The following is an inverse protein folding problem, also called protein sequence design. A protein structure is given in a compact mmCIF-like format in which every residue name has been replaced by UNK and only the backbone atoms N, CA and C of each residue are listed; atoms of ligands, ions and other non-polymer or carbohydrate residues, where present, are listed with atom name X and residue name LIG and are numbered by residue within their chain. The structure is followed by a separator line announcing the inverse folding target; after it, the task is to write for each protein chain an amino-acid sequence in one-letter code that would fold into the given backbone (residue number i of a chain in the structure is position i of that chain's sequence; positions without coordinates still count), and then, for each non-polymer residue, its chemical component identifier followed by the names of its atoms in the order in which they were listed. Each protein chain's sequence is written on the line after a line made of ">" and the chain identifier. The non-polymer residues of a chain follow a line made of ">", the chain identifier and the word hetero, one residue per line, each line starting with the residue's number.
data_IF_242051674162
#
_entry.id   IF_242051674162
#
_cell.length_a   1.000
_cell.length_b   1.000
_cell.length_c   1.000
_cell.angle_alpha   90.00
_cell.angle_beta   90.00
_cell.angle_gamma   90.00
#
_symmetry.space_group_name_H-M   'P 1'
#
loop_
_entity.id
_entity.type
_entity.pdbx_description
1 polymer ?
#
# COMPACT_ATOMS: atom_id res chain seq x y z
N UNK A 1 37.55 -6.03 18.68
CA UNK A 1 37.20 -7.62 19.43
C UNK A 1 36.33 -7.16 20.24
N UNK A 2 35.22 -8.54 20.68
CA UNK A 2 33.91 -8.37 21.99
C UNK A 2 33.08 -7.04 21.61
N UNK A 3 32.42 -7.43 21.02
CA UNK A 3 30.51 -6.90 21.26
C UNK A 3 30.04 -7.98 20.85
N UNK A 4 29.47 -9.10 20.93
CA UNK A 4 28.59 -9.95 20.42
C UNK A 4 27.92 -10.84 21.75
N UNK A 5 26.72 -11.06 21.67
CA UNK A 5 26.08 -11.86 22.44
C UNK A 5 25.02 -10.96 23.71
N UNK A 6 24.27 -10.23 23.20
CA UNK A 6 22.88 -10.55 23.92
C UNK A 6 21.64 -10.32 22.88
N UNK A 7 21.02 -11.41 22.95
CA UNK A 7 19.89 -11.82 22.81
C UNK A 7 18.88 -13.08 22.10
N UNK A 8 19.13 -13.84 23.00
CA UNK A 8 18.39 -15.81 23.59
C UNK A 8 18.20 -15.83 24.98
N UNK A 9 17.38 -15.76 25.35
CA UNK A 9 16.57 -16.39 26.15
C UNK A 9 15.46 -15.23 27.15
N UNK A 10 14.61 -16.15 26.99
CA UNK A 10 13.15 -16.47 28.23
C UNK A 10 11.98 -16.43 27.80
N UNK A 11 11.73 -18.05 27.57
CA UNK A 11 10.94 -18.96 27.65
C UNK A 11 11.28 -19.73 28.38
N UNK A 12 9.63 -20.06 29.56
CA UNK A 12 9.35 -20.22 30.40
C UNK A 12 8.65 -19.50 31.86
N UNK A 13 7.65 -19.78 31.96
CA UNK A 13 6.58 -18.80 33.11
C UNK A 13 5.46 -19.22 33.57
N UNK A 14 5.03 -20.46 33.99
CA UNK A 14 3.91 -21.18 34.37
C UNK A 14 2.22 -20.49 34.54
N UNK A 15 1.57 -21.63 34.03
CA UNK A 15 0.08 -21.58 34.73
C UNK A 15 -0.07 -20.76 35.73
N UNK A 16 -1.34 -20.33 35.95
CA UNK A 16 -2.18 -20.00 36.71
C UNK A 16 -3.73 -19.97 36.39
N UNK A 17 -4.24 -21.46 36.43
CA UNK A 17 -5.98 -20.89 36.07
C UNK A 17 -6.53 -20.54 37.32
N UNK A 18 -7.68 -19.21 36.48
CA UNK A 18 -8.87 -18.93 37.81
C UNK A 18 -9.92 -18.95 36.49
N UNK A 19 -10.56 -19.89 37.49
CA UNK A 19 -12.32 -20.10 36.54
C UNK A 19 -13.71 -19.03 37.16
N UNK A 20 -13.98 -18.41 36.69
CA UNK A 20 -14.75 -17.41 37.12
C UNK A 20 -16.37 -17.64 35.99
N UNK A 21 -17.31 -18.46 36.70
CA UNK A 21 -18.56 -19.16 36.45
C UNK A 21 -19.17 -17.95 36.59
N UNK A 22 -20.19 -17.26 36.14
CA UNK A 22 -21.73 -16.68 36.44
C UNK A 22 -22.49 -15.73 35.24
N UNK A 23 -23.36 -15.33 35.50
CA UNK A 23 -24.20 -16.65 34.61
C UNK A 23 -24.98 -15.87 33.76
N UNK A 24 -26.18 -16.92 32.80
CA UNK A 24 -27.10 -16.75 31.91
C UNK A 24 -28.34 -15.54 32.04
N UNK A 25 -28.56 -14.62 31.35
CA UNK A 25 -29.59 -13.73 31.27
C UNK A 25 -30.44 -13.40 30.02
N UNK A 26 -31.63 -14.45 30.02
CA UNK A 26 -32.61 -14.22 28.96
C UNK A 26 -33.40 -12.93 28.63
N UNK A 27 -33.73 -13.29 27.10
CA UNK A 27 -34.84 -12.41 26.48
C UNK A 27 -34.66 -10.69 26.78
N UNK A 28 -34.49 -10.17 25.28
CA UNK A 28 -35.71 -9.23 24.78
C UNK A 28 -35.50 -9.88 23.16
N UNK A 29 -36.73 -10.32 22.36
CA UNK A 29 -37.29 -9.97 21.52
C UNK A 29 -38.13 -8.94 20.92
N UNK A 30 -36.92 -7.86 20.24
CA UNK A 30 -37.22 -6.87 19.53
C UNK A 30 -37.62 -7.40 18.09
N UNK A 31 -38.85 -7.50 17.81
CA UNK A 31 -39.23 -7.39 15.95
C UNK A 31 -39.10 -6.25 15.90
N UNK A 32 -37.97 -6.07 14.89
CA UNK A 32 -37.83 -4.67 13.88
C UNK A 32 -38.44 -4.69 12.74
N UNK A 33 -39.63 -4.25 12.61
CA UNK A 33 -39.78 -4.50 10.70
C UNK A 33 -39.07 -3.59 10.03
N UNK A 34 -38.76 -4.60 9.39
CA UNK A 34 -37.94 -4.09 8.02
C UNK A 34 -38.85 -3.03 7.20
N UNK A 35 -38.11 -1.71 6.86
CA UNK A 35 -38.44 -1.24 5.80
C UNK A 35 -38.38 -1.20 4.83
N UNK A 36 -38.55 -1.23 3.54
CA UNK A 36 -38.54 -1.62 2.40
C UNK A 36 -36.90 -0.85 2.11
N UNK A 37 -36.09 -1.57 1.23
CA UNK A 37 -34.70 -0.91 0.73
C UNK A 37 -35.44 -0.40 -0.31
N UNK A 38 -35.81 1.08 -0.92
CA UNK A 38 -36.15 1.37 -2.31
C UNK A 38 -34.37 1.49 -2.61
N UNK A 39 -34.32 0.57 -3.98
CA UNK A 39 -33.12 0.65 -5.18
C UNK A 39 -31.93 0.63 -4.16
N UNK A 40 -31.35 -0.60 -4.36
CA UNK A 40 -30.26 -0.76 -4.96
C UNK A 40 -30.13 -1.87 -6.16
N UNK A 41 -29.97 -1.33 -6.97
CA UNK A 41 -29.62 -1.96 -8.30
C UNK A 41 -28.54 -2.44 -8.26
N UNK A 42 -28.85 -4.34 -8.25
CA UNK A 42 -27.79 -5.01 -8.63
C UNK A 42 -26.54 -5.01 -9.89
N UNK A 43 -27.41 -4.06 -10.66
CA UNK A 43 -26.50 -4.19 -11.83
C UNK A 43 -24.96 -3.09 -11.41
N UNK A 44 -25.00 -2.18 -10.58
CA UNK A 44 -23.78 -1.77 -10.09
C UNK A 44 -22.17 -2.60 -9.66
N UNK A 45 -22.61 -3.91 -9.76
CA UNK A 45 -21.40 -4.76 -9.87
C UNK A 45 -21.05 -5.27 -11.14
N UNK A 46 -22.21 -5.76 -12.06
CA UNK A 46 -21.69 -6.43 -13.47
C UNK A 46 -21.39 -5.77 -14.14
N UNK A 47 -22.12 -4.20 -14.20
CA UNK A 47 -21.13 -3.02 -15.05
C UNK A 47 -19.42 -2.80 -14.34
N UNK A 48 -19.07 -3.39 -14.05
CA UNK A 48 -17.47 -2.96 -13.30
C UNK A 48 -16.60 -3.92 -14.05
N UNK A 49 -17.12 -4.54 -14.93
CA UNK A 49 -16.14 -6.16 -15.87
C UNK A 49 -15.34 -4.05 -16.99
N UNK A 50 -15.07 -3.07 -16.43
CA UNK A 50 -13.78 -2.47 -16.73
C UNK A 50 -13.03 -3.30 -17.73
N UNK A 51 -13.06 -3.36 -19.11
CA UNK A 51 -11.83 -4.39 -20.06
C UNK A 51 -10.62 -4.22 -18.93
N UNK A 52 -9.78 -5.10 -18.66
CA UNK A 52 -8.22 -5.16 -18.28
C UNK A 52 -7.77 -3.85 -18.45
N UNK A 53 -7.76 -3.07 -18.12
CA UNK A 53 -7.14 -1.74 -17.38
C UNK A 53 -6.44 -1.59 -16.65
N UNK A 54 -5.22 -2.83 -16.54
CA UNK A 54 -4.01 -2.72 -15.41
C UNK A 54 -3.08 -1.65 -16.41
N UNK A 55 -2.79 -0.74 -16.10
CA UNK A 55 -2.04 0.52 -16.81
C UNK A 55 -1.36 -0.35 -17.97
N UNK A 56 -1.27 -0.01 -19.07
CA UNK A 56 -0.91 -0.21 -20.16
C UNK A 56 0.35 0.76 -20.18
N UNK A 57 1.47 0.51 -19.18
CA UNK A 57 2.47 0.71 -19.08
C UNK A 57 2.81 -0.44 -20.38
N UNK A 58 4.43 0.29 -21.10
CA UNK A 58 5.28 -0.64 -21.81
C UNK A 58 5.62 -1.91 -20.68
N UNK A 59 4.88 -2.92 -20.45
CA UNK A 59 4.93 -4.31 -19.75
C UNK A 59 6.72 -4.78 -20.02
N UNK A 60 7.06 -4.57 -20.85
CA UNK A 60 8.39 -4.69 -21.40
C UNK A 60 9.46 -3.90 -20.53
N UNK A 61 9.23 -2.87 -20.52
CA UNK A 61 10.06 -1.69 -19.71
C UNK A 61 10.24 -1.58 -18.46
N UNK A 62 9.19 -2.24 -17.81
CA UNK A 62 9.18 -2.25 -16.46
C UNK A 62 9.69 -3.72 -16.30
N UNK A 63 9.66 -4.98 -16.85
CA UNK A 63 10.18 -5.89 -16.08
C UNK A 63 11.76 -5.94 -16.97
N UNK A 64 12.18 -5.09 -17.85
CA UNK A 64 13.80 -5.15 -18.36
C UNK A 64 14.48 -4.72 -16.98
N UNK A 65 14.06 -4.22 -16.47
CA UNK A 65 14.76 -4.10 -14.88
C UNK A 65 15.06 -4.92 -13.53
N UNK A 66 14.15 -5.78 -13.89
CA UNK A 66 14.34 -7.13 -13.17
C UNK A 66 15.38 -7.87 -13.46
N UNK A 67 16.07 -7.95 -15.04
CA UNK A 67 16.91 -8.53 -15.52
C UNK A 67 18.08 -8.32 -14.94
N UNK A 68 18.57 -8.85 -13.72
CA UNK A 68 19.70 -8.78 -13.12
C UNK A 68 20.25 -9.89 -12.38
N UNK A 69 21.26 -9.88 -12.13
CA UNK A 69 21.65 -11.50 -11.87
C UNK A 69 21.38 -12.12 -10.59
N UNK A 70 21.24 -11.14 -9.99
CA UNK A 70 20.51 -11.33 -8.04
C UNK A 70 19.00 -11.69 -7.96
N UNK A 71 18.05 -10.72 -8.60
CA UNK A 71 17.20 -10.94 -8.84
C UNK A 71 16.58 -12.48 -9.69
N UNK A 72 15.91 -13.23 -8.97
CA UNK A 72 15.42 -14.39 -9.66
C UNK A 72 14.65 -14.35 -10.77
N UNK A 73 14.74 -13.54 -11.72
CA UNK A 73 13.87 -13.34 -12.72
C UNK A 73 13.40 -13.76 -13.89
N UNK A 74 12.50 -14.72 -14.27
CA UNK A 74 12.61 -15.25 -15.30
C UNK A 74 11.47 -14.69 -16.58
N UNK A 75 11.49 -14.43 -17.62
CA UNK A 75 10.88 -13.83 -18.59
C UNK A 75 9.47 -14.68 -19.25
N UNK A 76 10.04 -15.71 -19.39
CA UNK A 76 9.30 -16.66 -19.61
C UNK A 76 7.59 -17.25 -18.74
N UNK A 77 8.28 -17.29 -17.18
CA UNK A 77 7.32 -17.17 -16.26
C UNK A 77 6.98 -16.25 -15.34
N UNK A 78 7.42 -15.25 -16.42
CA UNK A 78 6.76 -13.94 -15.24
C UNK A 78 5.54 -13.80 -14.37
N UNK A 79 4.31 -14.20 -15.19
CA UNK A 79 3.11 -14.05 -14.60
C UNK A 79 3.11 -15.68 -13.25
N UNK A 80 3.99 -16.50 -13.40
CA UNK A 80 3.79 -17.39 -12.43
C UNK A 80 5.16 -17.56 -11.57
N UNK A 81 5.98 -16.72 -11.54
CA UNK A 81 7.46 -17.39 -10.83
C UNK A 81 7.14 -16.27 -9.38
N UNK A 82 6.26 -16.08 -8.88
CA UNK A 82 5.76 -15.23 -7.92
C UNK A 82 5.74 -16.82 -6.55
N UNK A 83 6.47 -16.52 -5.48
CA UNK A 83 6.61 -17.85 -4.10
C UNK A 83 5.10 -17.83 -3.73
N UNK A 84 4.09 -19.46 -4.41
CA UNK A 84 3.62 -19.25 -3.47
C UNK A 84 2.19 -19.43 -5.14
N UNK A 85 2.43 -18.81 -6.15
CA UNK A 85 1.79 -19.08 -7.24
C UNK A 85 0.89 -20.32 -7.04
N UNK A 86 -0.84 -20.29 -7.01
CA UNK A 86 -1.83 -21.64 -7.05
C UNK A 86 -1.68 -21.80 -5.55
N UNK A 87 -1.29 -22.08 -4.31
CA UNK A 87 -1.26 -22.13 -3.62
C UNK A 87 -3.07 -22.30 -2.50
N UNK A 88 -3.16 -23.47 -2.40
CA UNK A 88 -4.77 -23.10 -1.83
C UNK A 88 -4.60 -22.38 -0.22
N UNK A 89 -4.34 -21.40 -0.58
CA UNK A 89 -4.59 -20.18 1.13
C UNK A 89 -5.33 -19.76 1.52
N UNK A 90 -6.77 -19.64 0.67
CA UNK A 90 -8.26 -19.21 0.68
C UNK A 90 -9.17 -20.34 1.29
N UNK A 91 -8.96 -21.19 0.79
CA UNK A 91 -9.66 -22.88 1.06
C UNK A 91 -9.99 -23.13 2.46
N UNK A 92 -8.71 -22.68 3.13
CA UNK A 92 -9.34 -23.36 4.94
C UNK A 92 -10.02 -22.64 5.89
N UNK A 93 -10.55 -21.34 5.33
CA UNK A 93 -11.87 -21.10 6.25
C UNK A 93 -12.64 -20.19 6.25
N UNK A 94 -13.73 -20.13 6.35
CA UNK A 94 -14.66 -19.42 6.59
C UNK A 94 -14.77 -18.09 7.08
N UNK A 95 -14.98 -17.10 6.43
CA UNK A 95 -14.58 -15.56 7.15
C UNK A 95 -15.28 -14.79 7.64
N UNK A 96 -16.84 -15.31 6.60
CA UNK A 96 -18.17 -14.26 6.48
C UNK A 96 -18.51 -13.65 7.71
N UNK A 97 -18.69 -14.28 8.98
CA UNK A 97 -19.48 -13.96 10.25
C UNK A 97 -18.19 -12.93 10.70
N UNK A 98 -17.13 -13.30 10.71
CA UNK A 98 -15.57 -12.16 11.17
C UNK A 98 -15.63 -10.76 10.14
N UNK A 99 -16.14 -10.80 9.04
CA UNK A 99 -16.14 -10.10 8.17
C UNK A 99 -17.14 -9.49 7.49
N UNK A 100 -18.56 -9.12 8.43
CA UNK A 100 -20.25 -9.31 8.06
C UNK A 100 -19.87 -7.57 7.99
N UNK A 101 -19.43 -7.25 9.21
CA UNK A 101 -19.44 -5.61 9.64
C UNK A 101 -18.00 -4.87 9.01
N UNK A 102 -18.37 -4.68 8.03
CA UNK A 102 -17.33 -3.83 7.00
C UNK A 102 -17.55 -2.50 6.46
N UNK A 103 -16.98 -1.65 6.04
CA UNK A 103 -16.61 -0.44 5.31
C UNK A 103 -16.17 -0.45 4.13
N UNK A 104 -16.27 0.28 2.90
CA UNK A 104 -15.22 0.23 2.07
C UNK A 104 -14.40 1.37 2.03
N UNK A 105 -13.01 0.77 2.03
CA UNK A 105 -12.16 2.20 2.32
C UNK A 105 -12.48 3.20 1.49
N UNK A 106 -12.16 4.68 2.10
CA UNK A 106 -12.63 5.54 1.64
C UNK A 106 -11.76 6.22 1.42
N UNK A 107 -10.58 6.25 1.50
CA UNK A 107 -9.57 6.72 0.51
C UNK A 107 -9.81 6.78 -1.03
N UNK A 108 -9.03 7.42 -1.49
CA UNK A 108 -9.16 7.77 -3.15
C UNK A 108 -7.90 6.73 -4.30
N UNK A 109 -8.45 6.07 -4.80
CA UNK A 109 -6.79 4.82 -5.24
C UNK A 109 -8.05 4.13 -6.10
N UNK A 110 -7.10 3.98 -7.24
CA UNK A 110 -7.39 2.72 -8.24
C UNK A 110 -8.32 1.39 -8.18
N UNK A 111 -6.60 0.61 -7.11
CA UNK A 111 -6.85 -0.29 -6.57
C UNK A 111 -8.13 -0.76 -4.74
N UNK A 112 -8.60 0.34 -4.81
CA UNK A 112 -9.34 0.72 -3.24
C UNK A 112 -10.25 0.22 -3.55
N UNK A 113 -11.24 -0.60 -4.38
CA UNK A 113 -11.83 -1.14 -4.90
C UNK A 113 -12.35 -2.62 -4.10
N UNK A 114 -11.67 -3.22 -3.72
CA UNK A 114 -11.69 -4.74 -3.06
C UNK A 114 -11.35 -3.81 -1.83
N UNK A 115 -10.64 -3.09 -1.42
CA UNK A 115 -10.30 -2.86 0.22
C UNK A 115 -11.50 -2.10 1.40
N UNK A 116 -11.47 -2.71 2.15
CA UNK A 116 -12.09 -2.77 3.36
C UNK A 116 -11.96 -2.81 4.65
N UNK A 117 -12.60 -1.46 5.34
CA UNK A 117 -12.12 -1.62 7.03
C UNK A 117 -13.10 -2.12 7.55
N UNK A 118 -12.85 -2.56 9.01
CA UNK A 118 -14.11 -3.36 9.87
C UNK A 118 -14.69 -2.10 10.77
N UNK A 119 -15.74 -2.61 11.32
CA UNK A 119 -16.59 -1.83 12.10
C UNK A 119 -16.34 -1.91 13.72
N UNK A 120 -16.09 -3.32 14.20
CA UNK A 120 -15.33 -3.55 15.10
C UNK A 120 -14.27 -4.65 14.94
N UNK A 121 -13.67 -4.61 16.73
CA UNK A 121 -12.28 -5.24 16.64
C UNK A 121 -12.43 -6.51 15.55
N UNK A 122 -10.74 -7.13 15.37
CA UNK A 122 -10.80 -8.29 14.01
C UNK A 122 -10.12 -9.58 15.48
N UNK A 123 -10.81 -10.43 15.50
CA UNK A 123 -10.50 -11.36 17.12
C UNK A 123 -10.22 -12.51 15.99
N UNK A 124 -8.33 -13.16 16.02
CA UNK A 124 -8.29 -14.51 15.45
C UNK A 124 -8.80 -15.43 16.47
N UNK A 125 -8.85 -16.77 16.30
CA UNK A 125 -8.60 -17.86 17.59
C UNK A 125 -7.49 -18.59 17.11
N UNK A 126 -7.75 -19.64 18.21
CA UNK A 126 -6.45 -20.76 18.26
C UNK A 126 -5.10 -20.39 18.56
N UNK A 127 -4.32 -21.09 18.75
CA UNK A 127 -3.20 -21.37 19.15
C UNK A 127 -2.32 -19.74 18.99
N UNK A 128 -2.74 -19.26 18.05
CA UNK A 128 -2.12 -17.91 18.10
C UNK A 128 -3.57 -16.62 18.12
N UNK A 129 -4.01 -16.48 19.28
CA UNK A 129 -5.27 -16.15 19.36
C UNK A 129 -4.72 -14.55 19.58
N UNK A 130 -5.63 -13.61 18.78
CA UNK A 130 -5.34 -12.22 19.08
C UNK A 130 -6.76 -11.33 18.69
N UNK A 131 -6.42 -9.63 19.51
CA UNK A 131 -7.05 -9.30 19.20
C UNK A 131 -6.67 -8.12 18.45
N UNK A 132 -7.20 -7.03 17.32
CA UNK A 132 -6.69 -6.22 16.67
C UNK A 132 -7.63 -5.08 16.59
N UNK A 133 -7.27 -4.06 16.70
CA UNK A 133 -8.13 -2.91 16.42
C UNK A 133 -8.70 -2.55 15.50
N UNK A 134 -9.61 -2.20 14.97
CA UNK A 134 -10.50 -1.59 13.96
C UNK A 134 -10.09 -1.12 13.07
N UNK A 135 -9.17 0.17 13.58
CA UNK A 135 -8.14 0.88 12.82
C UNK A 135 -6.66 0.35 12.07
N UNK A 136 -6.46 -0.57 12.92
CA UNK A 136 -5.03 -1.28 12.43
C UNK A 136 -4.98 -2.80 11.74
N UNK A 137 -6.51 -3.02 11.26
CA UNK A 137 -6.74 -3.75 10.32
C UNK A 137 -7.38 -3.68 8.90
N UNK A 138 -7.07 -3.77 7.56
CA UNK A 138 -7.79 -3.66 6.39
C UNK A 138 -8.56 -5.40 5.78
N UNK A 139 -9.08 -5.64 5.10
CA UNK A 139 -9.72 -6.57 4.30
C UNK A 139 -9.29 -6.37 2.92
N UNK A 140 -8.68 -7.12 1.82
CA UNK A 140 -8.09 -7.15 0.73
C UNK A 140 -9.75 -8.29 -0.04
N UNK A 141 -10.28 -8.03 -0.81
CA UNK A 141 -11.04 -8.79 -1.57
C UNK A 141 -10.07 -9.21 -2.61
N UNK A 142 -9.93 -10.45 -3.16
CA UNK A 142 -9.42 -11.43 -4.24
C UNK A 142 -10.46 -11.30 -5.51
N UNK A 143 -10.65 -11.05 -6.64
CA UNK A 143 -10.87 -11.18 -7.50
C UNK A 143 -10.82 -12.74 -7.84
N UNK A 144 -12.18 -13.35 -8.49
CA UNK A 144 -11.42 -15.11 -8.84
C UNK A 144 -10.28 -15.51 -9.50
N UNK A 145 -10.13 -14.68 -10.87
CA UNK A 145 -9.12 -14.87 -11.60
C UNK A 145 -7.70 -14.64 -11.19
N UNK A 146 -7.65 -13.60 -10.22
CA UNK A 146 -6.80 -13.58 -9.40
C UNK A 146 -6.53 -14.16 -8.46
N UNK A 147 -7.21 -15.20 -8.15
CA UNK A 147 -6.45 -16.33 -6.66
C UNK A 147 -5.40 -16.50 -6.60
N UNK A 148 -5.20 -17.13 -8.00
CA UNK A 148 -3.56 -17.44 -8.19
C UNK A 148 -2.35 -16.79 -7.48
N UNK A 149 -2.40 -15.37 -7.62
CA UNK A 149 -1.85 -14.08 -7.23
C UNK A 149 -1.89 -13.80 -6.60
N UNK A 150 -2.99 -13.75 -5.88
CA UNK A 150 -3.60 -13.65 -4.39
C UNK A 150 -2.54 -14.35 -3.59
N UNK A 151 -2.32 -15.66 -3.47
CA UNK A 151 -1.69 -16.78 -3.34
C UNK A 151 -0.30 -16.01 -2.71
N UNK A 152 0.66 -15.56 -3.88
CA UNK A 152 1.97 -14.70 -3.90
C UNK A 152 1.61 -13.61 -3.17
N UNK A 153 0.61 -12.89 -2.77
CA UNK A 153 0.46 -11.74 -1.98
C UNK A 153 0.43 -12.44 -0.38
N UNK A 154 -0.02 -13.28 -0.27
CA UNK A 154 -0.11 -14.33 1.35
C UNK A 154 1.02 -14.33 1.89
N UNK A 155 2.16 -15.07 0.83
CA UNK A 155 3.30 -15.80 1.22
C UNK A 155 3.92 -14.64 1.57
N UNK A 156 4.07 -13.71 0.84
CA UNK A 156 4.68 -11.71 0.81
C UNK A 156 4.54 -11.79 2.04
N UNK A 157 3.13 -11.44 2.53
CA UNK A 157 2.72 -10.58 3.85
C UNK A 157 2.93 -11.65 5.28
N UNK A 158 3.17 -12.65 4.87
CA UNK A 158 3.93 -13.26 5.88
C UNK A 158 5.49 -13.42 6.01
N UNK A 159 6.10 -13.33 5.00
CA UNK A 159 7.06 -12.92 5.30
C UNK A 159 7.93 -11.46 6.05
N UNK A 160 6.94 -10.21 5.24
CA UNK A 160 6.90 -9.07 5.84
C UNK A 160 6.38 -9.04 7.31
N UNK A 161 5.51 -9.78 8.07
CA UNK A 161 5.12 -9.62 9.36
C UNK A 161 4.01 -9.29 9.06
N UNK A 162 2.91 -9.00 7.80
CA UNK A 162 1.65 -8.42 8.09
C UNK A 162 0.63 -8.44 7.55
N UNK A 163 0.94 -10.10 7.73
CA UNK A 163 -0.47 -11.23 7.73
C UNK A 163 -1.15 -11.40 8.51
N UNK A 164 -2.51 -11.43 8.84
CA UNK A 164 -3.39 -11.89 9.72
C UNK A 164 -3.79 -13.21 9.57
N UNK A 165 -4.68 -12.97 8.58
CA UNK A 165 -5.66 -14.10 7.89
C UNK A 165 -5.88 -14.36 6.49
N UNK A 166 -6.19 -15.53 6.08
CA UNK A 166 -7.08 -15.47 4.33
C UNK A 166 -8.10 -16.74 4.82
N UNK A 167 -8.79 -16.53 3.35
CA UNK A 167 -10.07 -17.56 4.02
C UNK A 167 -11.07 -16.69 2.34
N UNK A 168 -12.13 -17.29 2.73
CA UNK A 168 -13.21 -16.85 1.65
C UNK A 168 -14.31 -16.57 2.63
N UNK A 169 -15.52 -15.64 1.75
CA UNK A 169 -16.13 -14.48 3.03
C UNK A 169 -17.23 -14.86 1.45
N UNK A 170 -18.83 -14.91 1.83
CA UNK A 170 -20.23 -15.14 1.45
C UNK A 170 -20.20 -13.83 1.59
N UNK A 171 -20.99 -12.95 0.49
CA UNK A 171 -21.53 -11.85 0.08
C UNK A 171 -22.49 -12.03 -1.17
N UNK A 172 -24.13 -11.67 -0.40
CA UNK A 172 -24.58 -11.58 -1.43
C UNK A 172 -25.15 -13.07 -2.49
N UNK A 173 -25.11 -14.28 -2.01
CA UNK A 173 -24.81 -15.60 -2.38
C UNK A 173 -23.46 -15.92 -3.10
N UNK A 174 -22.47 -14.36 -3.30
CA UNK A 174 -21.41 -14.86 -4.03
C UNK A 174 -20.12 -15.01 -3.37
N UNK A 175 -19.52 -15.83 -3.28
CA UNK A 175 -18.13 -16.20 -2.65
C UNK A 175 -16.93 -15.78 -3.20
N UNK A 176 -16.11 -15.05 -2.42
CA UNK A 176 -14.71 -14.33 -2.50
C UNK A 176 -14.02 -14.51 -1.44
N UNK A 177 -12.56 -14.50 -2.40
CA UNK A 177 -11.35 -14.74 -1.34
C UNK A 177 -11.15 -13.30 -0.96
N UNK A 178 -10.33 -13.85 0.25
CA UNK A 178 -10.34 -12.44 1.22
C UNK A 178 -8.58 -12.71 1.91
N UNK A 179 -7.92 -11.86 2.03
CA UNK A 179 -6.70 -11.46 2.71
C UNK A 179 -7.05 -10.17 3.66
N UNK A 180 -7.10 -10.64 5.43
CA UNK A 180 -6.91 -9.53 6.28
C UNK A 180 -5.33 -9.34 6.80
N UNK A 181 -5.41 -8.85 6.36
CA UNK A 181 -3.98 -7.81 6.97
C UNK A 181 -3.74 -6.73 7.73
N UNK A 182 -2.54 -6.13 8.53
CA UNK A 182 -2.49 -5.37 9.29
C UNK A 182 -1.99 -3.81 8.12
N UNK A 183 -2.94 -2.98 8.90
CA UNK A 183 -3.04 -1.85 7.89
C UNK A 183 -1.76 -0.58 8.33
N UNK A 184 -1.18 -0.43 7.22
CA UNK A 184 -0.23 0.41 7.31
C UNK A 184 -0.35 1.94 7.21
N UNK A 185 0.47 2.98 8.01
CA UNK A 185 -0.22 4.11 8.39
C UNK A 185 0.33 4.58 7.01
N UNK A 186 -0.36 6.14 7.41
CA UNK A 186 0.31 7.10 6.14
C UNK A 186 -0.49 6.85 5.06
N UNK A 187 -0.17 8.14 3.60
CA UNK A 187 -0.89 8.05 2.20
C UNK A 187 0.00 8.20 1.69
N UNK A 188 -0.33 7.74 0.22
CA UNK A 188 0.58 8.52 -0.60
C UNK A 188 0.66 9.87 -0.86
N UNK A 189 1.89 10.40 -1.07
CA UNK A 189 2.14 12.06 -0.78
C UNK A 189 1.16 13.16 -1.45
N UNK A 190 0.61 12.04 -2.79
CA UNK A 190 0.01 13.37 -3.74
C UNK A 190 -2.08 13.53 -3.01
N UNK A 191 -1.63 12.70 -2.08
CA UNK A 191 -3.01 12.78 -0.71
C UNK A 191 -2.82 13.68 0.50
N UNK A 192 -1.56 14.45 0.55
CA UNK A 192 -1.47 14.60 2.05
C UNK A 192 -1.84 16.11 1.48
N UNK A 193 -2.83 17.16 2.47
CA UNK A 193 -2.69 18.54 1.98
C UNK A 193 -1.81 18.90 2.01
N UNK A 194 -0.92 18.68 3.19
CA UNK A 194 0.53 19.86 3.65
C UNK A 194 1.30 19.17 2.27
N UNK A 195 1.41 18.27 1.87
CA UNK A 195 2.35 17.54 0.30
C UNK A 195 1.98 18.85 -0.38
N UNK A 196 0.50 18.68 -0.81
CA UNK A 196 -0.03 19.52 -2.07
C UNK A 196 0.05 20.63 -1.95
N UNK A 197 0.38 21.73 -0.81
CA UNK A 197 0.50 22.97 -0.79
C UNK A 197 1.46 23.43 -0.11
N UNK A 198 2.72 22.62 -0.37
CA UNK A 198 4.42 22.54 0.03
C UNK A 198 5.17 23.63 -0.99
N UNK A 199 5.62 24.25 -0.61
CA UNK A 199 6.88 24.72 -1.56
C UNK A 199 7.92 23.50 -2.38
N UNK A 200 7.92 24.03 -3.55
CA UNK A 200 9.04 22.91 -4.34
C UNK A 200 10.18 22.26 -3.71
N UNK A 201 10.51 23.36 -3.20
CA UNK A 201 11.80 23.16 -2.60
C UNK A 201 11.55 22.61 -1.15
N UNK A 202 11.03 22.30 -0.49
CA UNK A 202 10.40 21.34 0.64
C UNK A 202 10.21 20.38 0.19
N UNK A 203 9.45 20.26 -0.91
CA UNK A 203 8.71 18.78 -1.93
C UNK A 203 10.05 17.89 -2.32
N UNK A 204 11.29 18.57 -2.57
CA UNK A 204 12.38 17.93 -3.05
C UNK A 204 12.76 17.19 -2.28
N UNK A 205 13.13 17.98 -0.49
CA UNK A 205 13.39 17.24 0.62
C UNK A 205 13.00 15.97 0.93
N UNK A 206 11.81 16.31 1.04
CA UNK A 206 11.08 15.26 1.76
C UNK A 206 10.83 13.87 0.60
N UNK A 207 11.21 14.32 -1.36
CA UNK A 207 11.38 12.94 -1.43
C UNK A 207 12.35 12.09 -1.67
N UNK A 208 13.10 13.54 -1.34
CA UNK A 208 15.43 12.56 -0.87
C UNK A 208 14.86 11.56 0.28
N UNK A 209 14.38 12.38 1.57
CA UNK A 209 14.49 11.84 2.43
C UNK A 209 13.14 9.99 2.30
N UNK A 210 12.39 10.31 1.54
CA UNK A 210 11.40 9.25 1.54
C UNK A 210 12.19 8.34 0.41
N UNK A 211 13.06 8.79 -0.27
CA UNK A 211 13.68 7.51 -1.57
C UNK A 211 15.44 7.07 -0.76
N UNK A 212 15.56 7.88 0.35
CA UNK A 212 16.99 7.45 1.34
C UNK A 212 16.60 6.62 2.00
N UNK A 213 15.02 6.54 2.94
CA UNK A 213 14.19 5.48 3.88
C UNK A 213 13.90 4.08 2.90
N UNK A 214 13.29 4.60 1.62
CA UNK A 214 12.18 3.29 1.09
C UNK A 214 13.75 2.28 0.65
N UNK A 215 15.29 3.29 0.09
CA UNK A 215 16.36 2.20 0.34
C UNK A 215 16.94 1.64 0.82
N UNK A 216 16.97 2.37 2.60
CA UNK A 216 17.25 1.50 3.72
C UNK A 216 16.40 0.41 3.83
N UNK A 217 15.35 0.44 3.94
CA UNK A 217 14.44 -0.58 4.30
C UNK A 217 14.32 -1.84 3.28
N UNK A 218 14.53 -1.26 2.10
CA UNK A 218 14.30 -2.34 0.88
C UNK A 218 15.54 -3.51 0.97
N UNK A 219 17.13 -2.56 1.32
CA UNK A 219 18.33 -3.21 1.14
C UNK A 219 18.65 -4.20 2.90
N UNK A 220 17.76 -3.84 3.77
CA UNK A 220 17.42 -4.65 4.53
C UNK A 220 16.48 -5.94 4.50
N UNK A 221 15.68 -6.12 3.57
CA UNK A 221 14.92 -6.81 3.00
C UNK A 221 15.33 -7.84 2.25
N UNK A 222 16.53 -7.12 1.15
CA UNK A 222 17.22 -8.20 0.01
C UNK A 222 17.95 -8.74 1.14
N UNK A 223 19.06 -8.45 1.78
CA UNK A 223 20.02 -8.86 2.78
C UNK A 223 19.84 -10.00 4.02
N UNK A 224 18.32 -9.23 4.68
CA UNK A 224 17.42 -10.11 5.64
C UNK A 224 16.93 -11.23 5.35
N UNK A 225 15.78 -11.17 4.04
CA UNK A 225 14.81 -11.58 3.77
C UNK A 225 14.53 -12.86 2.78
N UNK A 226 15.60 -12.07 1.65
CA UNK A 226 16.03 -12.70 0.15
C UNK A 226 14.85 -12.58 -0.60
N UNK A 227 14.10 -11.30 -0.54
CA UNK A 227 12.93 -10.63 -1.00
C UNK A 227 13.30 -9.20 -1.28
N UNK A 228 12.61 -8.77 -2.73
CA UNK A 228 12.76 -7.27 -2.79
C UNK A 228 11.14 -6.95 -3.78
N UNK A 229 10.69 -5.44 -3.05
CA UNK A 229 10.08 -5.03 -3.74
C UNK A 229 10.76 -4.58 -4.85
N UNK A 230 9.62 -4.45 -5.96
CA UNK A 230 9.79 -4.17 -7.16
C UNK A 230 8.95 -3.11 -7.78
N UNK A 231 7.68 -2.72 -6.82
CA UNK A 231 6.80 -1.75 -7.04
C UNK A 231 6.45 -0.74 -6.35
N UNK A 232 7.60 -0.16 -5.32
CA UNK A 232 7.86 0.75 -4.93
C UNK A 232 7.46 2.35 -5.31
N UNK A 233 6.32 2.17 -6.20
CA UNK A 233 5.78 3.41 -7.03
C UNK A 233 5.60 4.60 -5.96
N UNK A 234 5.09 5.86 -6.18
CA UNK A 234 4.94 7.04 -5.64
C UNK A 234 3.18 7.00 -4.91
N UNK A 235 2.45 5.65 -5.61
CA UNK A 235 1.21 5.23 -4.84
C UNK A 235 1.17 4.21 -4.01
N UNK A 236 2.54 3.28 -3.82
CA UNK A 236 2.56 2.10 -3.40
C UNK A 236 3.80 2.56 -2.02
N UNK A 237 4.47 3.77 -2.06
CA UNK A 237 5.05 4.67 -0.77
C UNK A 237 4.02 5.10 0.02
N UNK A 238 3.39 4.71 1.23
CA UNK A 238 2.86 5.94 2.07
C UNK A 238 4.20 7.40 2.91
N UNK A 239 3.92 8.19 2.86
CA UNK A 239 4.42 8.93 4.07
C UNK A 239 3.84 9.36 5.12
N UNK A 240 4.12 9.86 6.07
CA UNK A 240 3.15 10.64 7.34
C UNK A 240 3.95 11.56 7.25
N UNK A 241 3.42 12.96 6.93
CA UNK A 241 4.05 14.58 6.89
C UNK A 241 3.77 14.67 7.92
N UNK A 242 4.66 15.45 8.58
CA UNK A 242 4.18 16.30 9.43
C UNK A 242 4.27 17.89 9.36
N UNK A 243 4.11 18.81 9.83
CA UNK A 243 3.65 20.56 9.45
C UNK A 243 3.93 20.91 10.53
N UNK A 244 5.12 21.83 10.48
CA UNK A 244 5.58 22.82 11.50
C UNK A 244 4.30 23.86 11.25
N UNK A 245 3.23 24.37 12.49
CA UNK A 245 2.29 25.60 12.36
C UNK A 245 3.30 26.82 12.44
N UNK A 246 4.28 27.08 12.96
CA UNK A 246 4.69 28.39 12.95
C UNK A 246 5.33 28.82 11.49
N UNK A 247 6.38 27.83 11.10
CA UNK A 247 6.66 28.09 9.82
C UNK A 247 6.49 27.27 8.53
N UNK A 248 5.47 27.00 8.66
CA UNK A 248 4.46 26.35 7.55
C UNK A 248 5.52 25.28 6.74
N UNK A 249 6.87 24.89 7.41
CA UNK A 249 7.61 23.67 7.18
C UNK A 249 6.98 22.29 7.11
N UNK A 250 7.39 21.48 6.02
CA UNK A 250 6.91 20.00 6.04
C UNK A 250 8.18 19.21 6.07
N UNK A 251 7.75 18.24 6.99
CA UNK A 251 8.74 17.03 7.02
C UNK A 251 8.18 15.37 7.33
N UNK A 252 9.08 14.62 6.36
CA UNK A 252 8.61 13.45 6.43
C UNK A 252 9.11 12.89 7.86
N UNK A 253 8.13 11.97 8.26
CA UNK A 253 7.98 11.61 9.87
C UNK A 253 8.22 9.97 9.81
N UNK A 254 7.59 9.21 8.86
CA UNK A 254 7.25 7.96 8.51
C UNK A 254 7.21 7.50 7.29
N UNK A 255 7.96 6.33 6.77
CA UNK A 255 7.07 5.87 5.68
C UNK A 255 6.85 4.53 5.68
N UNK A 256 5.63 3.60 4.91
CA UNK A 256 5.37 2.48 4.78
C UNK A 256 5.05 2.25 3.37
N UNK A 257 6.11 0.61 2.39
CA UNK A 257 5.25 0.15 1.25
C UNK A 257 4.28 -0.68 1.56
N UNK A 258 3.41 -0.37 0.56
CA UNK A 258 1.91 -1.40 0.37
C UNK A 258 2.11 -1.70 -0.83
N UNK A 259 0.93 -2.67 -1.22
CA UNK A 259 0.75 -3.63 -2.27
C UNK A 259 1.74 -4.44 -2.29
N UNK A 260 1.90 -5.36 -1.49
CA UNK A 260 2.76 -7.09 -1.97
C UNK A 260 2.08 -7.68 -3.04
N UNK A 261 1.29 -7.55 -4.12
CA UNK A 261 0.65 -8.21 -4.65
C UNK A 261 1.70 -8.83 -6.07
N UNK A 262 1.42 -9.61 -6.67
CA UNK A 262 1.94 -9.96 -7.85
C UNK A 262 1.91 -8.93 -9.07
N UNK A 263 2.78 -8.38 -9.92
CA UNK A 263 4.19 -8.77 -9.87
C UNK A 263 5.39 -8.21 -9.16
N UNK A 264 4.91 -7.55 -7.85
CA UNK A 264 5.52 -6.52 -6.48
C UNK A 264 6.71 -7.28 -6.10
N UNK A 265 6.87 -8.42 -5.69
CA UNK A 265 7.42 -8.63 -4.62
C UNK A 265 8.27 -10.14 -5.57
N UNK A 266 9.65 -10.02 -5.66
CA UNK A 266 10.49 -11.14 -5.84
C UNK A 266 11.43 -11.71 -5.08
N UNK A 267 11.87 -12.86 -4.71
CA UNK A 267 12.96 -13.45 -4.50
C UNK A 267 14.45 -13.16 -5.50
N UNK A 268 15.16 -13.02 -4.24
CA UNK A 268 16.70 -12.88 -4.60
C UNK A 268 17.41 -14.07 -4.42
N UNK A 269 18.43 -13.79 -5.21
CA UNK A 269 19.18 -14.60 -4.77
C UNK A 269 19.95 -14.70 -3.68
N UNK A 270 20.74 -16.23 -3.01
CA UNK A 270 21.15 -16.00 -1.68
C UNK A 270 22.40 -15.84 -1.05
N UNK A 271 22.98 -14.53 -2.31
CA UNK A 271 23.81 -14.42 -2.10
C UNK A 271 24.16 -13.02 -1.19
N UNK A 272 25.04 -12.51 -0.40
CA UNK A 272 24.82 -11.64 -0.18
C UNK A 272 25.51 -10.17 -1.13
N UNK A 273 24.35 -9.24 -1.48
CA UNK A 273 23.94 -8.40 -2.53
C UNK A 273 25.03 -7.25 -1.62
N UNK A 274 26.47 -6.77 -2.67
CA UNK A 274 26.99 -5.42 -2.69
C UNK A 274 25.87 -4.25 -2.48
N UNK A 275 26.13 -3.37 -1.68
CA UNK A 275 25.53 -2.16 -1.42
C UNK A 275 25.49 -1.30 -2.89
N UNK A 276 26.49 -1.02 -3.06
CA UNK A 276 26.80 -0.34 -4.29
C UNK A 276 25.73 -0.95 -5.66
N UNK A 277 25.73 -2.13 -5.81
CA UNK A 277 25.24 -2.87 -7.00
C UNK A 277 23.81 -2.68 -6.60
N UNK A 278 22.88 -2.66 -5.86
CA UNK A 278 21.88 -2.48 -5.20
C UNK A 278 21.61 -1.14 -5.20
N UNK A 279 22.59 -0.36 -4.73
CA UNK A 279 21.96 1.43 -5.01
C UNK A 279 22.07 1.81 -6.40
N UNK A 280 22.88 1.42 -7.03
CA UNK A 280 22.80 1.39 -8.76
C UNK A 280 21.16 0.97 -9.34
N UNK A 281 20.65 -0.30 -9.27
CA UNK A 281 19.84 -0.38 -9.54
C UNK A 281 18.52 -0.10 -9.07
N UNK A 282 18.53 0.57 -7.73
CA UNK A 282 17.39 0.98 -7.11
C UNK A 282 17.30 2.51 -7.41
N UNK A 283 18.58 3.06 -7.77
CA UNK A 283 18.35 4.43 -8.59
C UNK A 283 17.72 4.78 -9.95
N UNK A 284 18.24 3.64 -10.72
CA UNK A 284 17.37 3.30 -11.99
C UNK A 284 16.14 3.17 -11.89
N UNK A 285 15.34 2.53 -10.59
CA UNK A 285 14.24 2.32 -10.62
C UNK A 285 13.55 2.93 -9.89
N UNK A 286 13.80 3.82 -9.04
CA UNK A 286 13.44 4.80 -8.34
C UNK A 286 12.85 5.70 -9.38
N UNK A 287 13.91 6.41 -10.52
CA UNK A 287 13.95 7.28 -10.95
C UNK A 287 12.47 6.90 -12.51
N UNK A 288 12.65 5.42 -12.58
CA UNK A 288 11.24 5.17 -13.29
C UNK A 288 10.20 5.24 -12.82
N UNK A 289 10.20 4.58 -11.75
CA UNK A 289 8.62 4.66 -10.87
C UNK A 289 8.36 6.01 -10.25
N UNK A 290 8.85 7.11 -9.83
CA UNK A 290 8.63 8.32 -9.83
C UNK A 290 8.40 9.25 -10.68
N UNK A 291 9.09 9.03 -11.55
CA UNK A 291 8.93 10.08 -12.93
C UNK A 291 7.72 11.08 -12.98
N UNK A 292 6.79 9.85 -12.94
CA UNK A 292 5.62 11.18 -13.20
C UNK A 292 5.06 12.14 -11.84
N UNK A 293 5.51 12.10 -11.08
CA UNK A 293 5.30 12.91 -10.19
C UNK A 293 6.39 13.45 -9.12
N UNK A 294 7.98 13.46 -9.95
CA UNK A 294 8.48 14.45 -9.94
C UNK A 294 8.77 15.40 -11.20
N UNK A 295 8.11 15.04 -12.15
CA UNK A 295 8.06 15.98 -13.31
C UNK A 295 6.96 16.56 -13.37
N UNK A 296 5.76 16.27 -12.67
CA UNK A 296 4.44 17.07 -12.71
C UNK A 296 5.05 18.19 -11.24
N UNK A 297 5.39 17.36 -9.75
CA UNK A 297 5.19 17.89 -8.41
C UNK A 297 6.46 18.68 -8.46
N UNK A 298 7.90 18.38 -8.73
CA UNK A 298 8.82 18.86 -8.33
C UNK A 298 9.64 19.72 -9.51
N UNK A 299 9.39 19.93 -10.53
CA UNK A 299 9.66 20.52 -11.86
C UNK A 299 8.57 22.38 -11.41
N UNK A 300 9.44 22.84 -11.12
CA UNK A 300 9.02 24.49 -11.39
C UNK A 300 8.79 24.66 -12.34
N UNK A 301 7.24 24.93 -13.10
CA UNK A 301 6.45 25.26 -14.05
C UNK A 301 6.97 26.55 -14.28
N UNK A 302 8.47 26.61 -15.22
CA UNK A 302 8.78 28.47 -15.34
C UNK A 302 7.93 29.07 -15.41
N UNK A 303 7.68 30.47 -15.14
CA UNK A 303 5.82 30.71 -15.29
C UNK A 303 5.37 31.00 -16.80
N UNK A 304 4.52 30.84 -17.51
CA UNK A 304 4.29 30.43 -18.46
C UNK A 304 4.50 32.00 -18.75
N UNK A 305 5.47 32.22 -19.82
CA UNK A 305 5.74 33.55 -20.10
C UNK A 305 4.67 34.20 -20.95
N UNK A 306 3.58 33.91 -20.93
CA UNK A 306 2.17 34.76 -20.86
C UNK A 306 2.02 35.96 -20.40
N UNK A 307 2.88 35.78 -19.25
CA UNK A 307 2.43 36.50 -18.00
C UNK A 307 3.47 37.70 -18.29
N UNK A 308 4.64 37.71 -18.69
CA UNK A 308 5.52 38.40 -19.50
C UNK A 308 5.02 39.21 -20.26
N UNK A 309 4.40 38.67 -21.51
CA UNK A 309 3.98 39.04 -22.45
C UNK A 309 2.50 40.49 -21.93
N UNK A 310 1.64 40.30 -21.04
CA UNK A 310 0.91 40.92 -20.49
C UNK A 310 1.65 42.17 -19.83
N UNK A 311 2.74 41.56 -18.90
CA UNK A 311 3.68 42.70 -18.73
C UNK A 311 4.12 44.18 -19.16
N UNK A 312 4.62 42.83 -20.31
CA UNK A 312 5.48 43.98 -21.73
C UNK A 312 4.46 45.10 -22.19
N UNK A 313 3.04 44.11 -22.43
CA UNK A 313 2.32 44.99 -23.16
C UNK A 313 1.98 46.30 -22.04
N UNK A 314 1.69 45.97 -20.96
CA UNK A 314 1.37 47.08 -19.68
C UNK A 314 2.48 48.22 -19.47
N UNK A 315 3.73 47.34 -19.91
CA UNK A 315 4.67 48.79 -20.08
C UNK A 315 4.88 49.40 -20.94
N UNK A 316 4.83 48.72 -22.46
CA UNK A 316 4.54 49.32 -23.85
C UNK A 316 3.33 50.35 -23.72
N UNK A 317 2.02 50.11 -23.17
CA UNK A 317 0.89 50.64 -23.32
C UNK A 317 1.15 52.02 -22.10
N UNK A 318 1.92 51.81 -21.28
CA UNK A 318 1.95 52.89 -20.37
C UNK A 318 3.44 53.84 -20.93
N UNK A 319 4.23 53.39 -21.77
CA UNK A 319 5.00 54.39 -22.65
C UNK A 319 4.49 55.25 -23.57
N UNK A 320 3.65 54.75 -24.13
CA UNK A 320 2.58 54.91 -25.09
C UNK A 320 2.09 56.40 -25.09
N UNK A 321 1.35 56.02 -23.48
CA UNK A 321 0.63 57.16 -22.59
C UNK A 321 1.22 58.09 -22.34
N UNK A 322 2.45 57.81 -21.78
CA UNK A 322 3.41 59.45 -21.58
C UNK A 322 4.40 60.10 -22.66
N UNK A 323 4.03 59.40 -23.80
CA UNK A 323 4.30 60.19 -24.87
C UNK A 323 3.45 61.15 -25.61
N UNK A 324 2.18 60.88 -25.41
CA UNK A 324 1.03 61.48 -25.75
C UNK A 324 0.33 62.45 -24.89
N UNK A 325 1.20 62.89 -23.51
CA UNK A 325 0.71 63.83 -22.67
C UNK A 325 2.18 64.93 -22.33
#
# INVERSE_FOLDING_TARGET
>A
MIFRDIFLQLVLGACLCIAATTPYNRSEIVTLRRRPSEDRNPESLERNRAPGVGPVHDDEGWFEELKVPWINYDPEHRWTSCVGYGDPVFSAKNLTSKLTARDRFSLKGRNNKGIYTLRSEYKVSGANARTYSKETVIVKFIDKDDEPQGACEVRALKRFGFFIEAGRVTVEEDEYAVIVKVKQSGAPLRFIDAWINAPVAQKRAVVQDMKNRVHDVMYRWVTNLQLIHVDFSYNNVLGKIVEDKTTNDIRLEHIEIVDYGHPGIWPTTSKVIDKEIFTTWFEARWNFLWKDLIEKDLIEKEPDNEDKGKEKRMQNFKRRLSLAA
#
